data_IF_180787861664
#
_entry.id   IF_180787861664
#
_cell.length_a   1.000
_cell.length_b   1.000
_cell.length_c   1.000
_cell.angle_alpha   90.00
_cell.angle_beta   90.00
_cell.angle_gamma   90.00
#
_symmetry.space_group_name_H-M   'P 1'
#
loop_
_entity.id
_entity.type
_entity.pdbx_description
1 polymer ?
#
# COMPACT_ATOMS: atom_id res chain seq x y z
N UNK A 1 20.87 20.55 12.74
CA UNK A 1 21.39 19.37 12.70
C UNK A 1 20.14 18.58 12.14
N UNK A 2 18.64 18.19 12.46
CA UNK A 2 18.22 17.89 11.95
C UNK A 2 17.45 18.03 10.47
N UNK A 3 17.54 19.40 9.81
CA UNK A 3 17.23 19.57 8.74
C UNK A 3 18.41 19.05 7.67
N UNK A 4 19.47 18.93 8.55
CA UNK A 4 20.58 18.28 7.36
C UNK A 4 20.43 17.18 7.49
N UNK A 5 20.12 16.02 8.43
CA UNK A 5 20.00 14.85 8.08
C UNK A 5 18.49 14.31 6.92
N UNK A 6 17.43 14.84 7.36
CA UNK A 6 16.34 14.98 6.59
C UNK A 6 16.45 15.24 4.84
N UNK A 7 17.51 16.28 4.86
CA UNK A 7 17.70 16.67 3.38
C UNK A 7 18.51 15.42 3.14
N UNK A 8 19.90 15.13 3.64
CA UNK A 8 20.69 13.82 3.33
C UNK A 8 19.88 12.62 2.86
N UNK A 9 19.05 12.25 3.78
CA UNK A 9 17.49 11.18 3.46
C UNK A 9 17.56 11.22 2.37
N UNK A 10 16.92 12.99 2.31
CA UNK A 10 15.97 12.74 0.66
C UNK A 10 16.88 12.54 -0.77
N UNK A 11 18.24 12.63 -0.40
CA UNK A 11 19.20 12.65 -1.44
C UNK A 11 19.15 11.11 -1.76
N UNK A 12 19.26 10.02 -0.34
CA UNK A 12 20.07 9.13 -0.56
C UNK A 12 18.28 8.91 -1.32
N UNK A 13 17.39 8.70 -1.17
CA UNK A 13 15.87 7.88 -1.24
C UNK A 13 15.63 8.60 -2.79
N UNK A 14 16.31 9.61 -3.44
CA UNK A 14 16.08 10.32 -4.60
C UNK A 14 17.10 9.18 -5.44
N UNK A 15 18.34 8.66 -5.04
CA UNK A 15 19.19 8.09 -5.65
C UNK A 15 18.70 6.68 -5.44
N UNK A 16 17.59 5.77 -5.36
CA UNK A 16 17.93 4.79 -4.77
C UNK A 16 18.88 3.78 -4.14
N UNK A 17 19.49 5.15 -2.94
CA UNK A 17 20.76 4.35 -2.35
C UNK A 17 20.33 3.72 -0.87
N UNK A 18 19.57 2.69 -1.22
CA UNK A 18 19.21 1.92 -0.10
C UNK A 18 20.12 1.88 1.31
N UNK A 19 21.10 1.79 0.49
CA UNK A 19 22.42 1.13 1.78
C UNK A 19 22.97 2.00 1.77
N UNK A 20 23.35 3.22 1.49
CA UNK A 20 23.59 4.62 1.79
C UNK A 20 22.86 5.23 3.07
N UNK A 21 21.61 5.01 2.76
CA UNK A 21 20.36 5.42 3.77
C UNK A 21 20.65 4.78 4.97
N UNK A 22 20.56 3.62 4.61
CA UNK A 22 20.75 2.91 6.44
C UNK A 22 21.99 3.12 7.25
N UNK A 23 23.08 3.15 6.37
CA UNK A 23 24.24 4.00 6.55
C UNK A 23 24.19 4.64 7.45
N UNK A 24 23.86 5.83 6.98
CA UNK A 24 23.83 7.56 7.35
C UNK A 24 22.46 7.36 8.80
N UNK A 25 21.60 6.63 8.54
CA UNK A 25 20.03 6.42 9.44
C UNK A 25 21.32 6.27 11.32
N UNK A 26 21.99 4.93 11.00
CA UNK A 26 22.59 3.99 12.11
C UNK A 26 23.84 5.26 12.39
N UNK A 27 24.29 6.26 11.58
CA UNK A 27 25.51 7.07 12.03
C UNK A 27 24.91 7.99 12.95
N UNK A 28 23.53 8.29 12.43
CA UNK A 28 22.87 9.71 13.16
C UNK A 28 22.66 8.98 14.56
N UNK A 29 21.83 7.53 14.27
CA UNK A 29 21.08 7.18 15.53
C UNK A 29 22.45 7.29 16.52
N UNK A 30 23.52 6.92 16.30
CA UNK A 30 24.93 6.70 17.16
C UNK A 30 25.61 8.35 17.74
N UNK A 31 25.14 9.16 16.85
CA UNK A 31 25.50 10.79 17.12
C UNK A 31 25.08 11.40 18.34
N UNK A 32 23.92 11.11 19.06
CA UNK A 32 23.76 11.94 20.24
C UNK A 32 22.19 10.86 20.82
N UNK A 33 21.66 11.67 21.56
CA UNK A 33 20.07 11.72 22.02
C UNK A 33 19.19 12.16 21.23
N UNK A 34 18.26 10.92 20.27
CA UNK A 34 17.84 11.17 19.48
C UNK A 34 16.06 11.63 20.40
N UNK A 35 15.09 12.53 19.88
CA UNK A 35 13.74 12.36 20.55
C UNK A 35 13.27 11.19 19.75
N UNK A 36 11.63 11.02 20.74
CA UNK A 36 11.25 9.63 20.00
C UNK A 36 10.55 9.92 19.04
N UNK A 37 9.90 10.64 18.45
CA UNK A 37 9.58 10.55 17.27
C UNK A 37 10.58 10.43 16.02
N UNK A 38 11.85 11.35 16.35
CA UNK A 38 12.90 11.19 15.67
C UNK A 38 13.75 9.63 15.41
N UNK A 39 13.63 8.95 16.80
CA UNK A 39 14.51 7.42 16.56
C UNK A 39 13.23 6.45 15.99
N UNK A 40 11.97 7.03 16.03
CA UNK A 40 10.80 6.04 15.59
C UNK A 40 10.82 5.82 14.28
N UNK A 41 11.48 7.53 13.83
CA UNK A 41 11.77 7.46 12.06
C UNK A 41 12.54 6.74 11.55
N UNK A 42 13.74 7.06 12.39
CA UNK A 42 15.12 6.31 12.01
C UNK A 42 14.59 4.54 11.79
N UNK A 43 13.94 4.10 13.15
CA UNK A 43 13.76 2.65 13.35
C UNK A 43 13.13 2.22 11.86
N UNK A 44 12.07 2.83 11.79
CA UNK A 44 11.25 2.60 10.33
C UNK A 44 11.91 2.87 8.95
N UNK A 45 12.76 3.59 8.95
CA UNK A 45 13.46 3.59 8.13
C UNK A 45 14.42 3.10 7.47
N UNK A 46 15.21 2.36 8.51
CA UNK A 46 15.72 1.56 8.66
C UNK A 46 15.78 0.16 8.00
N UNK A 47 14.31 -0.07 8.60
CA UNK A 47 13.42 -1.31 8.33
C UNK A 47 12.56 -0.87 6.81
N UNK A 48 12.72 0.26 6.13
CA UNK A 48 12.13 0.24 4.99
C UNK A 48 13.23 -0.10 4.19
N UNK A 49 15.09 0.40 3.87
CA UNK A 49 15.53 0.37 3.37
C UNK A 49 16.14 -1.34 3.27
N UNK A 50 16.07 -1.58 4.41
CA UNK A 50 16.17 -3.62 4.28
C UNK A 50 15.37 -4.41 3.52
N UNK A 51 13.77 -3.48 3.77
CA UNK A 51 12.82 -3.93 2.80
C UNK A 51 12.86 -4.20 1.53
N UNK A 52 13.38 -2.59 1.01
CA UNK A 52 14.06 -2.42 -0.85
C UNK A 52 14.97 -3.03 -1.17
N UNK A 53 15.78 -3.61 -0.16
CA UNK A 53 16.85 -4.35 -0.40
C UNK A 53 16.66 -5.92 -0.28
N UNK A 54 15.57 -6.61 -0.05
CA UNK A 54 15.38 -7.77 0.01
C UNK A 54 15.92 -8.77 1.67
N UNK A 55 16.75 -7.66 2.69
CA UNK A 55 17.44 -8.47 3.08
C UNK A 55 16.28 -8.82 4.58
N UNK A 56 15.92 -10.13 4.74
CA UNK A 56 14.83 -10.17 5.63
C UNK A 56 15.63 -10.07 7.08
N UNK A 57 16.66 -10.90 7.40
CA UNK A 57 17.21 -11.07 8.61
C UNK A 57 17.39 -9.69 9.09
N UNK A 58 18.28 -8.62 8.38
CA UNK A 58 18.98 -7.69 9.51
C UNK A 58 17.51 -6.29 9.72
N UNK A 59 16.24 -6.73 8.64
CA UNK A 59 14.83 -6.01 8.47
C UNK A 59 14.74 -6.60 9.99
N UNK A 60 14.51 -8.18 10.07
CA UNK A 60 13.97 -8.65 11.34
C UNK A 60 14.60 -8.15 12.58
N UNK A 61 15.68 -8.20 12.90
CA UNK A 61 16.99 -7.65 13.86
C UNK A 61 16.15 -6.25 14.26
N UNK A 62 16.23 -5.31 13.13
CA UNK A 62 15.88 -3.74 13.40
C UNK A 62 14.77 -3.93 13.58
N UNK A 63 13.70 -4.32 13.12
CA UNK A 63 12.38 -4.11 13.44
C UNK A 63 11.72 -4.94 14.57
N UNK A 64 12.68 -6.09 15.34
CA UNK A 64 11.96 -6.23 16.74
C UNK A 64 13.09 -5.32 17.73
N UNK A 65 13.99 -4.80 16.93
CA UNK A 65 14.27 -3.53 18.20
C UNK A 65 13.35 -2.34 18.37
N UNK A 66 12.55 -2.02 16.63
CA UNK A 66 11.86 -0.93 17.42
C UNK A 66 10.90 -1.23 18.09
N UNK A 67 10.17 -2.42 17.83
CA UNK A 67 9.12 -3.16 18.47
C UNK A 67 9.14 -2.97 20.37
N UNK A 68 10.46 -3.47 20.47
CA UNK A 68 10.63 -3.89 21.74
C UNK A 68 11.11 -1.85 22.49
N UNK A 69 11.77 -2.09 21.73
CA UNK A 69 11.82 -0.17 22.00
C UNK A 69 10.48 0.88 22.65
N UNK A 70 9.61 0.45 21.29
CA UNK A 70 8.55 1.08 20.76
C UNK A 70 7.41 0.82 22.16
N UNK A 71 7.64 -0.38 22.60
CA UNK A 71 6.54 -0.91 23.86
C UNK A 71 6.67 0.22 24.84
N UNK A 72 8.43 0.37 25.63
CA UNK A 72 8.82 1.01 26.53
C UNK A 72 8.67 2.58 26.24
N UNK A 73 8.43 3.13 25.17
CA UNK A 73 8.90 4.83 25.14
C UNK A 73 7.63 5.40 24.40
N UNK A 74 7.25 5.15 23.38
CA UNK A 74 6.18 4.87 22.61
C UNK A 74 4.91 5.35 23.47
N UNK A 75 4.06 6.66 23.19
CA UNK A 75 2.68 6.14 23.83
C UNK A 75 2.10 5.42 22.69
N UNK A 76 0.77 4.99 23.90
CA UNK A 76 -0.02 3.55 23.56
C UNK A 76 -0.68 4.48 21.59
N UNK A 77 -0.98 5.12 21.65
CA UNK A 77 -1.33 5.92 20.35
C UNK A 77 -0.72 5.56 19.15
N UNK A 78 0.73 5.41 19.29
CA UNK A 78 1.33 5.36 18.15
C UNK A 78 2.01 3.86 18.05
N UNK A 79 1.18 2.98 18.44
CA UNK A 79 2.27 1.40 18.36
C UNK A 79 1.65 0.91 16.95
N UNK A 80 0.71 1.57 16.55
CA UNK A 80 0.28 1.06 15.04
C UNK A 80 1.10 1.59 13.73
N UNK A 81 2.45 2.54 14.24
CA UNK A 81 3.46 2.98 13.27
C UNK A 81 4.31 1.77 12.89
N UNK A 82 4.59 0.84 14.00
CA UNK A 82 5.89 -0.01 13.60
C UNK A 82 5.10 -0.80 12.58
N UNK A 83 3.91 -1.15 12.48
CA UNK A 83 3.61 -2.55 11.58
C UNK A 83 2.31 -1.73 10.54
N UNK A 84 2.97 -0.17 9.97
CA UNK A 84 1.89 0.24 8.95
C UNK A 84 2.33 0.34 7.56
N UNK A 85 3.39 -0.65 7.07
CA UNK A 85 3.94 -0.79 5.88
C UNK A 85 3.89 -1.72 5.39
N UNK A 86 3.00 -2.54 4.14
CA UNK A 86 3.37 -3.74 3.51
C UNK A 86 5.16 -4.36 2.94
N UNK A 87 5.42 -3.42 2.21
CA UNK A 87 6.43 -3.98 1.92
C UNK A 87 7.73 -4.38 2.42
N UNK A 88 7.56 -3.61 4.39
CA UNK A 88 8.36 -4.25 5.43
C UNK A 88 7.92 -5.91 5.83
N UNK A 89 6.59 -5.61 5.63
CA UNK A 89 5.82 -7.02 5.80
C UNK A 89 6.04 -7.96 5.11
N UNK A 90 5.99 -7.91 3.70
CA UNK A 90 6.57 -8.94 2.12
C UNK A 90 7.69 -9.27 2.90
N UNK A 91 8.49 -7.91 3.01
CA UNK A 91 10.01 -8.77 2.92
C UNK A 91 10.42 -9.81 4.29
N UNK A 92 9.86 -9.51 5.49
CA UNK A 92 10.34 -10.25 6.42
C UNK A 92 9.70 -11.80 6.39
N UNK A 93 8.07 -12.10 5.46
CA UNK A 93 7.78 -13.19 4.73
C UNK A 93 9.36 -13.97 3.94
N UNK A 94 9.87 -13.27 3.29
CA UNK A 94 11.32 -13.73 2.58
C UNK A 94 12.30 -14.58 3.72
N UNK A 95 11.97 -14.07 4.27
CA UNK A 95 13.27 -14.56 6.25
C UNK A 95 11.92 -15.49 6.76
N UNK A 96 11.07 -16.13 6.54
CA UNK A 96 10.08 -16.62 8.08
C UNK A 96 9.90 -15.60 8.98
N UNK A 97 9.47 -14.80 8.73
CA UNK A 97 9.15 -13.59 10.19
C UNK A 97 7.97 -13.36 10.32
N UNK A 98 7.19 -13.12 9.17
CA UNK A 98 6.26 -12.77 8.82
C UNK A 98 4.81 -13.11 10.51
N UNK A 99 5.25 -14.12 10.69
CA UNK A 99 4.20 -13.87 12.40
C UNK A 99 4.12 -13.41 13.17
N UNK A 100 5.84 -12.86 13.41
CA UNK A 100 6.02 -12.05 14.89
C UNK A 100 5.57 -10.70 14.00
N UNK A 101 5.73 -10.42 13.13
CA UNK A 101 4.93 -9.15 12.45
C UNK A 101 2.97 -9.29 12.61
N UNK A 102 2.86 -10.20 12.31
CA UNK A 102 1.64 -10.27 12.90
C UNK A 102 1.43 -10.46 14.44
N UNK A 103 2.01 -10.65 15.22
CA UNK A 103 1.81 -10.74 16.51
C UNK A 103 2.20 -9.80 16.93
N UNK A 104 3.47 -8.52 16.54
CA UNK A 104 3.47 -6.95 16.72
C UNK A 104 2.10 -6.37 16.63
N UNK A 105 1.60 -6.66 15.11
CA UNK A 105 0.34 -6.02 14.99
C UNK A 105 -0.69 -6.09 15.78
N UNK A 106 -1.33 -7.33 16.43
CA UNK A 106 -2.28 -8.01 17.52
C UNK A 106 -1.84 -6.99 18.38
N UNK A 107 -0.59 -7.03 18.89
CA UNK A 107 -0.31 -6.13 20.36
C UNK A 107 -0.95 -4.80 20.24
N UNK A 108 -0.49 -4.47 19.01
CA UNK A 108 -1.12 -3.01 18.52
C UNK A 108 -2.64 -2.33 19.12
N UNK A 109 -2.98 -3.95 17.81
CA UNK A 109 -4.92 -3.55 17.99
C UNK A 109 -5.46 -3.71 19.74
N UNK A 110 -4.52 -4.30 20.41
CA UNK A 110 -5.14 -4.49 21.66
C UNK A 110 -4.25 -3.48 22.70
N UNK A 111 -3.85 -2.87 22.73
CA UNK A 111 -3.10 -1.86 23.59
C UNK A 111 -3.10 -0.35 23.05
N UNK A 112 -3.30 -0.18 21.60
CA UNK A 112 -3.78 1.18 21.19
C UNK A 112 -5.21 2.00 21.60
N UNK A 113 -5.02 3.06 22.38
CA UNK A 113 -6.47 3.55 22.14
C UNK A 113 -7.34 3.24 20.61
N UNK A 114 -8.33 3.55 20.39
CA UNK A 114 -8.97 4.02 19.60
C UNK A 114 -9.60 5.57 19.61
N UNK A 115 -8.46 6.66 19.27
CA UNK A 115 -8.93 7.84 19.20
C UNK A 115 -8.75 8.65 17.76
N UNK A 116 -9.33 9.69 17.52
CA UNK A 116 -9.29 10.13 16.04
C UNK A 116 -7.95 10.81 15.86
N UNK A 117 -7.10 11.01 16.46
CA UNK A 117 -5.92 11.71 16.05
C UNK A 117 -4.55 10.35 15.95
N UNK A 118 -4.91 9.43 15.68
CA UNK A 118 -4.38 7.98 15.53
C UNK A 118 -5.42 7.39 14.29
N UNK A 119 -6.34 7.44 14.08
CA UNK A 119 -7.20 6.38 13.25
C UNK A 119 -6.76 6.55 11.88
N UNK A 120 -6.04 7.33 11.15
CA UNK A 120 -5.30 6.85 9.94
C UNK A 120 -4.51 5.90 10.02
N UNK A 121 -3.35 5.61 11.21
CA UNK A 121 -2.29 4.71 11.17
C UNK A 121 -3.04 4.03 11.50
N UNK A 122 -4.00 3.29 12.14
CA UNK A 122 -4.85 2.70 12.69
C UNK A 122 -5.38 1.49 11.28
N UNK A 123 -6.01 2.67 10.05
CA UNK A 123 -6.29 2.28 8.90
C UNK A 123 -4.95 1.68 8.22
N UNK A 124 -3.98 2.38 8.20
CA UNK A 124 -2.81 2.18 7.60
C UNK A 124 -2.11 0.73 8.00
N UNK A 125 -2.27 0.30 9.10
CA UNK A 125 -1.63 -0.93 9.53
C UNK A 125 -2.64 -1.79 9.54
N UNK A 126 -3.86 -1.95 9.00
CA UNK A 126 -5.14 -2.63 8.78
C UNK A 126 -4.77 -3.43 7.36
N UNK A 127 -4.49 -2.19 6.82
CA UNK A 127 -3.96 -1.91 5.28
C UNK A 127 -2.71 -2.63 4.74
N UNK A 128 -2.27 -2.32 5.13
CA UNK A 128 -0.72 -3.44 5.69
C UNK A 128 -1.13 -4.63 5.38
N UNK A 129 -1.50 -5.24 6.66
CA UNK A 129 -1.61 -6.35 6.99
C UNK A 129 -2.32 -7.57 5.89
N UNK A 130 -3.31 -6.91 5.55
CA UNK A 130 -4.41 -7.14 4.63
C UNK A 130 -4.05 -7.59 3.23
N UNK A 131 -2.95 -6.56 2.51
CA UNK A 131 -2.18 -6.81 1.82
C UNK A 131 -1.65 -7.07 1.45
N UNK A 132 -0.66 -7.75 2.36
CA UNK A 132 0.41 -8.87 2.58
C UNK A 132 -0.41 -9.96 2.81
N UNK A 133 -0.90 -10.52 3.40
CA UNK A 133 -1.94 -11.69 2.72
C UNK A 133 -2.79 -12.58 1.66
N UNK A 134 -2.88 -10.77 1.11
CA UNK A 134 -3.22 -11.35 -0.46
C UNK A 134 -2.46 -11.59 -1.29
N UNK A 135 -1.09 -10.74 -1.52
CA UNK A 135 0.64 -10.67 -2.08
C UNK A 135 0.94 -12.21 -1.72
N UNK A 136 0.25 -12.33 -0.56
CA UNK A 136 1.02 -14.27 -0.06
C UNK A 136 0.05 -15.29 -0.13
N UNK A 137 -1.06 -15.41 -0.98
CA UNK A 137 -2.06 -16.41 -1.10
C UNK A 137 -2.87 -16.95 0.01
N UNK A 138 -2.54 -15.77 1.16
CA UNK A 138 -3.29 -16.27 2.88
C UNK A 138 -4.41 -15.73 3.08
N UNK A 139 -5.47 -15.98 2.09
CA UNK A 139 -6.69 -15.15 1.86
C UNK A 139 -7.75 -15.82 3.17
N UNK A 140 -7.28 -17.11 3.81
CA UNK A 140 -7.71 -17.62 4.81
C UNK A 140 -7.76 -16.75 6.36
N UNK A 141 -6.83 -16.14 5.90
CA UNK A 141 -6.01 -15.13 7.38
C UNK A 141 -6.79 -13.57 7.44
N UNK A 142 -7.51 -13.30 6.11
CA UNK A 142 -7.73 -12.04 5.91
C UNK A 142 -9.35 -11.77 6.71
N UNK A 143 -10.04 -12.14 7.19
CA UNK A 143 -11.45 -12.16 7.89
C UNK A 143 -10.89 -11.18 9.26
N UNK A 144 -10.21 -11.46 9.71
CA UNK A 144 -9.66 -10.98 11.29
C UNK A 144 -9.30 -9.10 10.85
N UNK A 145 -8.49 -9.25 9.68
CA UNK A 145 -7.96 -8.00 9.43
C UNK A 145 -9.26 -7.14 8.71
N UNK A 146 -9.97 -7.54 8.27
CA UNK A 146 -11.35 -7.00 7.47
C UNK A 146 -12.00 -6.93 8.07
N UNK A 147 -12.49 -7.37 9.74
CA UNK A 147 -13.52 -6.52 10.49
C UNK A 147 -13.08 -5.77 11.40
N UNK A 148 -11.63 -5.85 11.47
CA UNK A 148 -10.97 -4.77 12.05
C UNK A 148 -11.07 -3.16 11.23
N UNK A 149 -10.76 -3.16 9.98
CA UNK A 149 -11.28 -2.19 9.00
C UNK A 149 -12.62 -1.59 8.77
N UNK A 150 -13.93 -2.83 8.78
CA UNK A 150 -14.80 -2.66 9.33
C UNK A 150 -15.33 -1.35 9.92
N UNK A 151 -14.68 -2.15 11.18
CA UNK A 151 -15.03 -1.62 12.73
C UNK A 151 -14.75 0.20 12.51
N UNK A 152 -13.45 0.48 11.93
CA UNK A 152 -12.99 1.27 12.21
C UNK A 152 -13.14 2.24 11.10
N UNK A 153 -13.70 2.08 10.15
CA UNK A 153 -15.24 2.71 8.85
C UNK A 153 -15.84 3.17 9.78
N UNK A 154 -16.79 2.12 10.40
CA UNK A 154 -17.79 2.48 11.15
C UNK A 154 -18.03 3.08 12.60
N UNK A 155 -17.02 3.78 12.75
CA UNK A 155 -16.38 4.22 14.27
C UNK A 155 -16.68 6.00 13.98
N UNK A 156 -16.53 6.53 12.39
CA UNK A 156 -17.50 7.95 12.37
C UNK A 156 -17.72 7.79 10.75
N UNK A 157 -18.88 8.15 10.51
CA UNK A 157 -19.45 8.49 8.78
C UNK A 157 -18.81 10.11 8.69
N UNK A 158 -18.12 10.86 9.57
CA UNK A 158 -17.86 12.03 8.65
C UNK A 158 -16.23 12.03 8.92
N UNK A 159 -15.55 11.12 8.95
CA UNK A 159 -14.40 10.97 9.00
C UNK A 159 -14.05 11.61 7.29
N UNK A 160 -12.91 12.41 7.28
CA UNK A 160 -12.45 13.00 6.13
C UNK A 160 -11.98 11.80 5.48
N UNK A 161 -11.49 10.69 5.59
CA UNK A 161 -10.49 9.98 4.77
C UNK A 161 -11.75 8.81 4.09
N UNK A 162 -12.82 8.86 4.38
CA UNK A 162 -13.57 7.79 4.71
C UNK A 162 -14.24 7.18 3.49
N UNK A 163 -13.78 7.92 2.00
CA UNK A 163 -13.70 7.70 0.43
C UNK A 163 -12.71 6.84 0.15
N UNK A 164 -11.41 7.32 0.35
CA UNK A 164 -9.93 6.11 0.54
C UNK A 164 -10.65 5.27 0.81
N UNK A 165 -11.11 5.32 2.53
CA UNK A 165 -11.30 3.94 3.14
C UNK A 165 -11.82 2.84 2.79
N UNK A 166 -12.75 3.37 2.23
CA UNK A 166 -14.05 2.70 1.80
C UNK A 166 -13.29 1.61 0.34
N UNK A 167 -13.08 2.65 -0.27
CA UNK A 167 -12.59 1.65 -1.89
C UNK A 167 -11.19 0.67 -1.60
N UNK A 168 -10.16 1.25 -0.46
CA UNK A 168 -9.18 0.46 -0.14
C UNK A 168 -9.80 -1.05 0.55
N UNK A 169 -10.48 -0.71 1.56
CA UNK A 169 -11.80 -1.84 2.02
C UNK A 169 -12.50 -2.98 0.92
N UNK A 170 -13.58 -2.33 0.39
CA UNK A 170 -14.01 -3.12 -0.95
C UNK A 170 -12.94 -3.91 -1.52
N UNK A 171 -11.62 -2.97 -2.34
CA UNK A 171 -10.74 -4.19 -2.37
C UNK A 171 -10.18 -4.66 -2.43
N UNK A 172 -9.92 -5.20 -0.71
CA UNK A 172 -9.47 -6.10 -0.12
C UNK A 172 -10.81 -7.59 -0.11
N UNK A 173 -11.71 -6.86 0.21
CA UNK A 173 -13.12 -7.38 0.49
C UNK A 173 -13.19 -8.13 -0.93
N UNK A 174 -13.38 -7.88 -2.10
CA UNK A 174 -13.54 -8.15 -2.95
C UNK A 174 -12.52 -9.42 -3.21
N UNK A 175 -10.95 -9.12 -3.21
CA UNK A 175 -10.76 -10.17 -3.36
C UNK A 175 -10.79 -11.56 -2.47
N UNK A 176 -10.94 -11.75 -1.24
CA UNK A 176 -11.02 -12.43 -0.10
C UNK A 176 -12.88 -13.01 -0.46
N UNK A 177 -13.61 -12.52 -0.98
CA UNK A 177 -14.74 -12.85 -1.60
C UNK A 177 -14.61 -13.71 -3.06
N UNK A 178 -13.94 -13.84 -3.45
CA UNK A 178 -13.81 -14.25 -4.98
C UNK A 178 -12.93 -15.46 -4.60
N UNK A 179 -11.52 -15.54 -3.87
CA UNK A 179 -11.32 -16.83 -3.58
C UNK A 179 -12.02 -17.33 -2.52
N UNK A 180 -12.81 -17.05 -1.92
CA UNK A 180 -13.61 -17.61 -0.90
C UNK A 180 -15.00 -17.98 -1.76
N UNK A 181 -14.64 -18.26 -3.08
CA UNK A 181 -15.84 -18.23 -4.50
C UNK A 181 -17.23 -18.19 -4.07
N UNK A 182 -17.64 -16.53 -3.31
CA UNK A 182 -19.01 -16.11 -3.02
C UNK A 182 -19.07 -15.04 -4.14
N UNK A 183 -19.34 -15.49 -5.32
CA UNK A 183 -19.74 -15.13 -6.74
C UNK A 183 -20.76 -13.90 -6.62
N UNK A 184 -21.58 -14.44 -6.01
CA UNK A 184 -23.13 -13.69 -5.55
C UNK A 184 -22.62 -12.11 -4.91
N UNK A 185 -21.89 -12.52 -3.68
CA UNK A 185 -21.45 -11.26 -2.96
C UNK A 185 -19.84 -10.68 -3.41
N UNK A 186 -19.03 -10.93 -4.56
CA UNK A 186 -18.47 -10.27 -5.05
C UNK A 186 -19.21 -9.45 -6.34
N UNK A 187 -20.50 -9.48 -6.52
CA UNK A 187 -21.26 -8.82 -7.97
C UNK A 187 -21.74 -8.16 -7.22
N UNK A 188 -22.68 -8.03 -6.45
CA UNK A 188 -23.31 -7.08 -5.12
C UNK A 188 -22.25 -6.11 -4.85
N UNK A 189 -21.27 -6.35 -4.14
CA UNK A 189 -20.24 -5.42 -3.56
C UNK A 189 -19.21 -4.74 -5.33
N UNK A 190 -19.26 -4.96 -6.36
CA UNK A 190 -18.22 -4.68 -7.09
C UNK A 190 -19.38 -3.71 -7.47
N UNK A 191 -21.15 -3.72 -7.67
CA UNK A 191 -21.99 -2.82 -7.96
C UNK A 191 -21.88 -1.52 -6.75
N UNK A 192 -21.91 -1.83 -6.09
CA UNK A 192 -21.32 -1.10 -4.40
C UNK A 192 -20.31 -0.19 -4.80
N UNK A 193 -19.74 -0.75 -5.21
CA UNK A 193 -17.80 -0.17 -5.36
C UNK A 193 -18.12 0.92 -6.62
N UNK A 194 -18.11 0.32 -7.88
CA UNK A 194 -18.47 1.02 -8.81
C UNK A 194 -19.81 2.32 -8.96
N UNK A 195 -20.76 2.24 -8.17
CA UNK A 195 -21.50 3.15 -8.11
C UNK A 195 -20.79 4.83 -6.94
N UNK A 196 -19.71 3.98 -5.95
CA UNK A 196 -19.66 4.84 -4.97
C UNK A 196 -18.36 5.70 -5.97
N UNK A 197 -17.90 5.15 -7.07
CA UNK A 197 -16.52 5.64 -7.80
C UNK A 197 -17.00 6.75 -8.96
N UNK A 198 -18.02 6.35 -9.32
CA UNK A 198 -18.98 6.91 -10.08
C UNK A 198 -19.65 8.37 -9.61
N UNK A 199 -19.70 8.46 -8.57
CA UNK A 199 -20.25 9.88 -7.48
C UNK A 199 -19.40 10.00 -6.30
N UNK A 200 -17.93 10.01 -7.38
CA UNK A 200 -16.51 11.03 -6.27
C UNK A 200 -17.02 12.19 -6.64
N UNK A 201 -17.00 12.92 -5.70
CA UNK A 201 -16.94 14.57 -5.63
C UNK A 201 -15.52 15.25 -5.78
N UNK A 202 -14.72 15.30 -7.31
CA UNK A 202 -13.06 15.36 -7.08
C UNK A 202 -12.78 17.12 -6.63
N UNK A 203 -14.31 17.59 -7.50
CA UNK A 203 -13.78 18.86 -6.85
C UNK A 203 -13.50 19.47 -5.51
N UNK A 204 -14.36 18.29 -4.38
CA UNK A 204 -14.06 18.42 -3.17
C UNK A 204 -12.79 17.96 -2.72
N UNK A 205 -11.68 16.89 -3.37
CA UNK A 205 -10.41 16.71 -2.71
C UNK A 205 -9.51 17.56 -2.99
N UNK A 206 -8.68 17.27 -1.70
CA UNK A 206 -7.99 18.39 -1.45
C UNK A 206 -6.69 18.38 -2.90
N UNK A 207 -5.82 19.81 -3.41
CA UNK A 207 -4.95 19.55 -4.10
C UNK A 207 -3.34 18.72 -3.25
N UNK A 208 -2.89 18.73 -4.01
CA UNK A 208 -1.56 17.35 -3.66
C UNK A 208 -0.58 18.15 -2.65
N UNK A 209 -0.74 16.83 -1.61
CA UNK A 209 -0.01 17.30 -0.26
C UNK A 209 1.55 16.75 -0.42
N UNK A 210 2.51 17.79 -0.01
CA UNK A 210 4.00 17.02 -0.14
C UNK A 210 4.70 18.10 0.70
N UNK A 211 4.90 17.57 2.19
CA UNK A 211 5.75 18.22 3.03
C UNK A 211 5.95 16.89 4.18
N UNK A 212 5.40 16.26 3.77
CA UNK A 212 5.94 15.59 5.35
C UNK A 212 7.74 14.24 5.14
N UNK A 213 7.90 14.19 5.91
CA UNK A 213 9.34 12.96 5.94
C UNK A 213 8.66 11.69 5.45
N UNK A 214 9.03 11.06 4.81
CA UNK A 214 8.39 9.42 4.60
C UNK A 214 8.71 8.94 5.63
N UNK A 215 7.58 8.29 6.26
CA UNK A 215 7.71 7.13 7.29
C UNK A 215 8.03 8.15 9.08
N UNK A 216 7.93 9.15 9.03
CA UNK A 216 7.78 9.72 10.24
C UNK A 216 5.92 9.16 10.82
N UNK A 217 6.08 9.69 12.12
CA UNK A 217 4.72 9.24 12.40
C UNK A 217 3.75 10.46 11.95
N UNK A 218 4.03 11.70 11.64
CA UNK A 218 3.15 12.59 11.11
C UNK A 218 2.59 11.86 10.23
N UNK A 219 3.84 11.10 8.67
CA UNK A 219 3.62 11.05 7.32
C UNK A 219 2.75 10.01 7.80
N UNK A 220 3.08 8.63 8.17
CA UNK A 220 2.44 7.48 8.44
C UNK A 220 0.52 7.80 8.75
N UNK A 221 0.45 8.58 9.43
CA UNK A 221 -0.56 9.26 9.90
C UNK A 221 -1.65 10.19 9.35
N UNK A 222 -1.19 11.04 8.16
CA UNK A 222 -1.77 12.14 7.62
C UNK A 222 -3.25 11.49 6.93
N UNK A 223 -3.84 12.63 6.73
CA UNK A 223 -4.68 12.42 5.73
C UNK A 223 -4.78 11.99 4.25
N UNK A 224 -5.00 11.48 4.02
CA UNK A 224 -5.84 10.48 2.31
C UNK A 224 -6.46 11.19 1.32
N UNK A 225 -6.93 12.41 1.72
CA UNK A 225 -8.11 13.15 0.95
C UNK A 225 -7.82 13.94 -0.29
N UNK A 226 -6.24 13.57 -1.04
CA UNK A 226 -5.92 14.40 -1.86
C UNK A 226 -6.57 13.70 -3.24
N UNK A 227 -6.49 14.24 -4.24
CA UNK A 227 -6.70 13.82 -5.56
C UNK A 227 -6.06 12.50 -5.89
N UNK A 228 -4.67 12.30 -5.79
CA UNK A 228 -3.62 11.64 -5.92
C UNK A 228 -3.56 10.33 -4.60
N UNK A 229 -4.16 10.70 -3.82
CA UNK A 229 -4.58 9.19 -2.77
C UNK A 229 -5.39 8.72 -3.37
N UNK A 230 -6.85 9.27 -3.73
CA UNK A 230 -8.15 8.36 -4.59
C UNK A 230 -7.71 7.96 -5.86
N UNK A 231 -7.02 8.52 -6.70
CA UNK A 231 -5.99 7.64 -8.10
C UNK A 231 -5.33 6.72 -7.24
N UNK A 232 -4.39 6.78 -6.04
CA UNK A 232 -3.77 5.64 -6.00
C UNK A 232 -4.84 4.62 -5.85
N UNK A 233 -6.07 4.72 -4.79
CA UNK A 233 -7.21 3.43 -3.95
C UNK A 233 -7.63 3.14 -5.08
N UNK A 234 -7.62 3.94 -6.61
CA UNK A 234 -8.53 3.48 -7.95
C UNK A 234 -7.53 2.61 -8.38
N UNK A 235 -6.29 2.93 -8.69
CA UNK A 235 -4.99 2.48 -9.14
C UNK A 235 -5.49 0.73 -8.63
N UNK A 236 -4.94 0.81 -7.42
CA UNK A 236 -4.83 -0.48 -6.72
C UNK A 236 -6.15 -1.11 -6.56
N UNK A 237 -7.34 -0.50 -6.74
CA UNK A 237 -8.58 -1.70 -6.82
C UNK A 237 -8.69 -2.18 -8.29
N UNK A 238 -8.03 -1.25 -9.36
CA UNK A 238 -7.77 -1.88 -11.11
C UNK A 238 -7.11 -2.82 -10.67
N UNK A 239 -5.85 -3.03 -10.34
CA UNK A 239 -4.91 -4.16 -10.18
C UNK A 239 -5.63 -5.16 -9.76
N UNK A 240 -6.30 -5.16 -8.63
CA UNK A 240 -7.29 -6.31 -7.97
C UNK A 240 -8.18 -6.86 -8.68
N UNK A 241 -8.83 -5.64 -9.46
CA UNK A 241 -10.01 -6.58 -10.27
C UNK A 241 -9.18 -7.09 -11.83
N UNK A 242 -8.22 -7.13 -11.89
CA UNK A 242 -7.71 -7.51 -13.25
C UNK A 242 -7.53 -8.99 -12.59
N UNK A 243 -6.74 -8.92 -11.31
CA UNK A 243 -6.64 -10.41 -10.35
C UNK A 243 -7.96 -11.41 -10.08
N UNK A 244 -8.56 -10.85 -10.14
CA UNK A 244 -9.91 -11.92 -9.81
C UNK A 244 -11.24 -11.58 -11.12
N UNK A 245 -10.08 -11.37 -11.95
CA UNK A 245 -10.80 -11.38 -13.34
C UNK A 245 -12.11 -10.83 -13.73
N UNK A 246 -12.67 -9.63 -13.53
CA UNK A 246 -13.03 -8.77 -13.51
C UNK A 246 -12.59 -7.64 -14.72
N UNK A 247 -12.26 -8.02 -15.84
CA UNK A 247 -11.38 -7.37 -16.43
C UNK A 247 -11.99 -6.77 -17.26
N UNK A 248 -13.45 -6.13 -17.72
CA UNK A 248 -13.58 -5.01 -17.97
C UNK A 248 -14.28 -3.52 -17.13
N UNK A 249 -14.40 -4.17 -15.71
CA UNK A 249 -14.13 -3.10 -15.02
C UNK A 249 -13.00 -2.27 -14.57
N UNK A 250 -12.10 -3.45 -14.36
CA UNK A 250 -10.40 -3.05 -14.55
C UNK A 250 -9.80 -1.99 -15.55
N UNK A 251 -10.22 -2.49 -16.73
CA UNK A 251 -9.97 -1.85 -18.32
C UNK A 251 -10.71 -0.49 -17.90
N UNK A 252 -12.19 -0.66 -17.45
CA UNK A 252 -13.11 1.07 -17.60
C UNK A 252 -12.15 1.92 -16.53
N UNK A 253 -11.33 1.41 -15.25
CA UNK A 253 -10.67 2.40 -13.96
C UNK A 253 -9.75 2.70 -14.64
N UNK A 254 -9.13 2.09 -15.51
CA UNK A 254 -7.36 2.18 -16.08
C UNK A 254 -7.48 3.32 -16.87
N UNK A 255 -8.45 3.17 -17.95
CA UNK A 255 -9.02 4.12 -18.63
C UNK A 255 -8.98 5.92 -17.89
N UNK A 256 -10.08 5.38 -17.33
CA UNK A 256 -10.54 7.06 -15.91
C UNK A 256 -9.49 7.46 -15.55
N UNK A 257 -8.25 6.53 -14.57
CA UNK A 257 -7.43 7.28 -14.36
C UNK A 257 -6.18 7.87 -15.33
N UNK A 258 -6.04 7.31 -16.72
CA UNK A 258 -5.23 7.95 -17.94
C UNK A 258 -6.06 8.95 -18.49
N UNK A 259 -7.11 9.16 -18.45
CA UNK A 259 -7.96 10.16 -19.20
C UNK A 259 -7.48 11.62 -18.03
N UNK A 260 -7.78 11.14 -16.73
CA UNK A 260 -6.74 12.20 -15.89
C UNK A 260 -5.56 12.64 -15.59
N UNK A 261 -4.86 12.42 -16.61
CA UNK A 261 -3.21 11.91 -15.97
C UNK A 261 -2.80 11.63 -15.56
N UNK A 262 -3.14 9.72 -14.48
CA UNK A 262 -2.01 9.64 -14.12
C UNK A 262 -1.20 8.36 -14.88
N UNK A 263 -0.59 8.70 -14.17
CA UNK A 263 1.11 8.02 -15.02
C UNK A 263 0.97 6.28 -13.94
N UNK A 264 0.55 5.30 -15.18
CA UNK A 264 0.64 3.92 -14.67
C UNK A 264 2.02 3.89 -14.72
N UNK A 265 2.52 2.92 -13.78
CA UNK A 265 3.58 2.07 -13.42
C UNK A 265 3.91 1.10 -14.51
N UNK A 266 5.07 0.25 -14.58
CA UNK A 266 5.15 -0.84 -15.55
C UNK A 266 4.18 -2.37 -14.81
N UNK A 267 4.22 -2.53 -13.75
CA UNK A 267 3.09 -3.44 -13.13
C UNK A 267 1.66 -2.95 -13.32
N UNK A 268 0.84 -1.52 -13.01
CA UNK A 268 -0.17 -1.50 -13.32
C UNK A 268 -0.37 -1.61 -14.46
N UNK A 269 0.51 -1.06 -15.56
CA UNK A 269 0.53 -0.96 -17.22
C UNK A 269 0.18 -2.36 -17.49
N UNK A 270 0.66 -3.28 -16.72
CA UNK A 270 0.78 -4.89 -16.99
C UNK A 270 -0.52 -5.19 -16.85
N UNK A 271 -1.25 -5.21 -16.02
CA UNK A 271 -2.50 -5.54 -15.45
C UNK A 271 -3.41 -4.53 -16.05
N UNK A 272 -3.46 -3.65 -17.02
CA UNK A 272 -4.03 -2.70 -17.69
C UNK A 272 -4.24 -3.71 -19.12
N UNK A 273 -2.74 -4.24 -20.00
CA UNK A 273 -2.83 -4.76 -20.93
C UNK A 273 -3.25 -6.01 -20.56
N UNK A 274 -3.37 -6.80 -19.72
CA UNK A 274 -4.11 -8.53 -19.27
C UNK A 274 -5.66 -7.90 -19.20
N UNK A 275 -6.21 -6.60 -18.31
CA UNK A 275 -7.71 -6.26 -18.81
C UNK A 275 -8.35 -6.45 -19.87
N UNK A 276 -7.66 -5.94 -20.65
CA UNK A 276 -8.38 -5.59 -22.33
C UNK A 276 -7.33 -6.49 -23.21
N UNK A 277 -6.83 -7.20 -22.85
CA UNK A 277 -6.98 -8.28 -23.43
C UNK A 277 -7.99 -9.42 -23.49
N UNK A 278 -8.26 -9.53 -22.49
CA UNK A 278 -9.79 -10.37 -21.94
C UNK A 278 -10.75 -9.77 -22.17
N UNK A 279 -11.17 -8.56 -22.12
CA UNK A 279 -12.23 -7.90 -22.37
C UNK A 279 -12.57 -7.42 -23.70
N UNK A 280 -11.21 -7.08 -24.46
CA UNK A 280 -11.91 -6.52 -25.79
C UNK A 280 -11.07 -7.27 -26.97
N UNK A 281 -9.92 -7.89 -26.28
CA UNK A 281 -9.05 -9.03 -27.18
C UNK A 281 -7.98 -8.06 -27.72
N UNK A 282 -7.02 -8.21 -28.72
CA UNK A 282 -5.61 -8.60 -29.36
C UNK A 282 -5.69 -6.86 -30.20
N UNK A 283 -6.85 -6.39 -30.85
CA UNK A 283 -6.62 -5.25 -30.86
C UNK A 283 -6.65 -4.19 -30.09
N UNK A 284 -7.47 -4.00 -29.35
CA UNK A 284 -6.98 -3.37 -27.99
C UNK A 284 -5.81 -3.30 -27.52
N UNK A 285 -5.48 -4.32 -27.48
CA UNK A 285 -3.67 -4.60 -26.99
C UNK A 285 -2.75 -3.73 -27.60
N UNK A 286 -2.88 -3.80 -29.17
CA UNK A 286 -1.54 -3.00 -29.46
C UNK A 286 -2.08 -1.35 -29.58
N UNK A 287 -3.55 -1.32 -29.68
CA UNK A 287 -3.20 0.30 -29.42
C UNK A 287 -2.86 1.10 -28.47
N UNK A 288 -3.41 0.21 -27.33
CA UNK A 288 -2.47 0.58 -26.08
C UNK A 288 -0.89 0.92 -25.69
N UNK A 289 -0.76 -0.42 -26.61
CA UNK A 289 0.90 -0.93 -26.50
C UNK A 289 1.44 0.60 -27.45
N UNK A 290 0.63 0.83 -28.77
CA UNK A 290 0.93 1.65 -29.44
C UNK A 290 1.00 3.85 -29.00
N UNK A 291 0.35 3.62 -27.93
CA UNK A 291 -0.17 4.47 -27.23
C UNK A 291 1.06 5.02 -26.04
N UNK A 292 2.00 4.17 -25.93
CA UNK A 292 2.48 3.80 -24.61
C UNK A 292 3.62 3.37 -24.59
N UNK A 293 4.59 3.82 -25.54
CA UNK A 293 5.84 3.57 -26.19
C UNK A 293 7.10 3.22 -25.25
N UNK A 294 6.53 3.92 -23.77
CA UNK A 294 7.66 3.81 -22.60
C UNK A 294 7.85 2.29 -22.22
N UNK A 295 6.67 1.50 -22.21
CA UNK A 295 6.60 0.09 -22.13
C UNK A 295 7.40 -1.02 -22.83
N UNK A 296 7.90 -1.76 -23.01
CA UNK A 296 8.02 -2.94 -23.81
C UNK A 296 7.90 -3.78 -23.42
N UNK A 297 7.03 -5.11 -24.05
CA UNK A 297 6.28 -6.24 -23.66
C UNK A 297 7.03 -6.87 -23.26
N UNK A 298 8.45 -7.65 -23.21
CA UNK A 298 9.06 -8.71 -22.27
C UNK A 298 9.31 -8.07 -21.05
N UNK A 299 8.69 -6.53 -20.40
CA UNK A 299 8.84 -6.20 -19.03
C UNK A 299 7.78 -6.07 -18.55
N UNK A 300 6.48 -6.28 -19.23
CA UNK A 300 5.27 -6.37 -18.88
C UNK A 300 4.64 -7.90 -18.09
N UNK A 301 5.41 -8.79 -19.08
CA UNK A 301 5.44 -10.54 -18.95
C UNK A 301 6.56 -10.43 -17.48
N UNK A 302 6.90 -9.96 -16.50
CA UNK A 302 7.51 -10.07 -15.37
C UNK A 302 6.88 -9.39 -14.37
N UNK A 303 5.47 -8.93 -14.64
CA UNK A 303 4.50 -8.28 -13.88
C UNK A 303 3.18 -8.84 -13.73
N UNK A 304 3.14 -9.73 -15.47
CA UNK A 304 1.52 -10.48 -15.57
C UNK A 304 2.42 -11.60 -16.70
N UNK A 305 2.38 -12.85 -16.06
CA UNK A 305 3.44 -13.69 -16.85
C UNK A 305 2.40 -14.38 -17.90
N UNK A 306 1.18 -14.29 -17.84
CA UNK A 306 0.17 -14.57 -18.73
C UNK A 306 0.41 -14.26 -20.12
N UNK A 307 0.52 -12.52 -19.68
CA UNK A 307 0.52 -11.49 -21.48
C UNK A 307 1.60 -12.93 -22.26
N UNK A 308 2.17 -14.08 -21.83
CA UNK A 308 3.27 -14.54 -22.79
C UNK A 308 2.58 -14.67 -23.83
N UNK A 309 1.22 -15.15 -23.65
CA UNK A 309 0.51 -16.12 -24.63
C UNK A 309 0.16 -15.21 -25.53
N UNK A 310 0.43 -14.08 -25.79
CA UNK A 310 0.15 -13.05 -26.59
C UNK A 310 1.31 -12.31 -27.27
N UNK A 311 2.21 -12.68 -26.49
CA UNK A 311 3.57 -11.88 -26.96
C UNK A 311 4.35 -11.79 -27.97
N UNK A 312 4.07 -13.11 -28.94
CA UNK A 312 4.48 -12.87 -30.54
C UNK A 312 3.37 -12.70 -31.28
N UNK A 313 2.18 -11.97 -30.65
CA UNK A 313 1.17 -11.30 -31.76
C UNK A 313 0.92 -9.68 -31.66
N UNK A 314 1.34 -9.29 -30.46
CA UNK A 314 1.76 -7.87 -30.42
C UNK A 314 2.94 -6.83 -31.12
#
# INVERSE_FOLDING_TARGET
MRKSIVHAFQETVARGDHQGMINLLKEYEQSGELAVNERGWVYWNISDGYALLRDPEPLYANHLAFFEWGKQILPPEQYHWVVSDSTQALSLSLGNYLNHWIDWYRYACDHAPRLDSNRVVRFESHRALSGTFWALERYSEMPEVLEHMKRLIEEDQQWDNLLFARITYNKQRLAYLYHSRNEKEVDLLMHETMHLIDHIDWASLEPMKKEEVVGSWEDVNSSRISQRDIHIALNNLACILADIEQSEESAKLFRQLQDSGYVLNGYAFSKYIYSIWKSEGLGAVREAMVANKSFEFPELTKHSPTLVEIGDQI
#
